data_IF_587566427390
#
_entry.id   IF_587566427390
#
_cell.length_a   1.000
_cell.length_b   1.000
_cell.length_c   1.000
_cell.angle_alpha   90.00
_cell.angle_beta   90.00
_cell.angle_gamma   90.00
#
_symmetry.space_group_name_H-M   'P 1'
#
loop_
_entity.id
_entity.type
_entity.pdbx_description
1 polymer ?
#
# COMPACT_ATOMS: atom_id res chain seq x y z
N UNK A 1 -23.67 53.99 71.66
CA UNK A 1 -23.26 54.08 70.35
C UNK A 1 -22.11 53.26 70.02
N UNK A 2 -22.08 52.51 68.83
CA UNK A 2 -20.98 51.65 68.13
C UNK A 2 -20.58 51.05 68.62
N UNK A 3 -20.71 48.89 68.58
CA UNK A 3 -20.70 48.50 67.40
C UNK A 3 -19.52 47.43 67.66
N UNK A 4 -19.71 46.15 68.43
CA UNK A 4 -18.77 44.93 67.98
C UNK A 4 -19.30 44.57 66.47
N UNK A 5 -17.56 44.45 66.25
CA UNK A 5 -17.79 43.36 64.73
C UNK A 5 -16.65 42.44 64.47
N UNK A 6 -17.19 40.69 64.97
CA UNK A 6 -16.47 39.78 64.94
C UNK A 6 -16.23 39.60 63.82
N UNK A 7 -14.80 39.31 63.41
CA UNK A 7 -14.25 38.69 62.23
C UNK A 7 -14.31 37.22 62.50
N UNK A 8 -14.79 37.17 61.69
CA UNK A 8 -15.45 35.47 60.80
C UNK A 8 -14.00 35.25 59.99
N UNK A 9 -13.20 34.62 60.38
CA UNK A 9 -11.82 33.71 59.76
C UNK A 9 -12.59 32.47 59.47
N UNK A 10 -13.02 32.36 57.51
CA UNK A 10 -13.39 31.60 56.92
C UNK A 10 -12.62 30.77 56.49
N UNK A 11 -12.39 29.77 56.78
CA UNK A 11 -11.34 28.63 56.41
C UNK A 11 -12.15 27.97 55.29
N UNK A 12 -11.61 28.22 53.59
CA UNK A 12 -11.89 27.62 52.89
C UNK A 12 -10.85 26.60 52.20
N UNK A 13 -11.63 25.30 52.57
CA UNK A 13 -10.88 24.05 51.98
C UNK A 13 -11.13 24.04 50.81
N UNK A 14 -10.00 23.61 49.50
CA UNK A 14 -10.08 23.85 48.36
C UNK A 14 -10.02 22.22 48.09
N UNK A 15 -11.23 21.89 47.92
CA UNK A 15 -10.93 20.19 47.65
C UNK A 15 -10.50 20.18 45.78
N UNK A 16 -9.04 20.32 46.02
CA UNK A 16 -8.70 19.27 44.75
C UNK A 16 -9.44 18.14 44.30
N UNK A 17 -10.26 18.08 43.29
CA UNK A 17 -10.25 17.19 42.73
C UNK A 17 -9.32 16.57 41.69
N UNK A 18 -8.04 15.74 42.24
CA UNK A 18 -7.67 15.53 41.22
C UNK A 18 -8.73 14.60 40.11
N UNK A 19 -8.13 14.87 39.15
CA UNK A 19 -9.02 14.23 37.48
C UNK A 19 -7.80 13.47 37.80
N UNK A 20 -7.88 12.00 37.60
CA UNK A 20 -6.98 11.03 37.23
C UNK A 20 -6.41 11.69 35.96
N UNK A 21 -4.71 11.38 36.43
CA UNK A 21 -3.81 12.03 35.47
C UNK A 21 -3.66 10.86 34.44
N UNK A 22 -4.14 11.11 32.96
CA UNK A 22 -3.95 9.81 31.96
C UNK A 22 -2.59 9.66 31.52
N UNK A 23 -2.41 8.32 32.02
CA UNK A 23 -0.80 7.55 31.69
C UNK A 23 -0.14 8.05 30.77
N UNK A 24 1.05 7.93 31.02
CA UNK A 24 2.15 8.59 30.36
C UNK A 24 2.76 7.58 29.35
N UNK A 25 3.14 6.58 30.53
CA UNK A 25 3.63 5.32 29.76
C UNK A 25 2.78 4.36 28.98
N UNK A 26 3.59 4.21 27.54
CA UNK A 26 2.79 3.15 26.60
C UNK A 26 1.74 1.82 27.18
N UNK A 27 2.30 1.41 27.94
CA UNK A 27 1.73 0.04 28.39
C UNK A 27 0.59 0.63 29.42
N UNK A 28 0.68 1.50 30.44
CA UNK A 28 -0.43 1.98 31.49
C UNK A 28 -1.53 2.86 30.09
N UNK A 29 -1.18 3.33 29.34
CA UNK A 29 -2.26 4.25 28.07
C UNK A 29 -2.90 2.54 27.67
N UNK A 30 -2.07 1.68 26.81
CA UNK A 30 -2.80 0.45 26.43
C UNK A 30 -3.64 -0.10 27.78
N UNK A 31 -3.42 -0.31 28.43
CA UNK A 31 -3.94 -1.01 29.85
C UNK A 31 -5.72 0.31 29.97
N UNK A 32 -5.44 1.43 29.80
CA UNK A 32 -6.50 2.03 30.35
C UNK A 32 -7.56 2.54 29.23
N UNK A 33 -7.07 2.32 28.19
CA UNK A 33 -7.76 2.89 26.86
C UNK A 33 -8.01 1.60 25.95
N UNK A 34 -6.97 0.48 25.55
CA UNK A 34 -7.40 -0.39 24.50
C UNK A 34 -7.50 -1.74 24.99
N UNK A 35 -7.31 -2.42 26.48
CA UNK A 35 -7.01 -3.82 26.78
C UNK A 35 -8.46 -4.20 26.94
N UNK A 36 -9.34 -3.51 27.25
CA UNK A 36 -11.04 -3.54 27.30
C UNK A 36 -11.44 -4.31 26.45
N UNK A 37 -10.97 -3.96 25.32
CA UNK A 37 -11.50 -4.50 24.40
C UNK A 37 -10.71 -5.29 23.20
N UNK A 38 -9.43 -4.96 23.20
CA UNK A 38 -8.45 -5.69 22.88
C UNK A 38 -7.57 -6.81 23.71
N UNK A 39 -7.74 -6.86 25.21
CA UNK A 39 -7.34 -7.90 26.13
C UNK A 39 -5.81 -7.27 26.44
N UNK A 40 -5.32 -7.46 27.11
CA UNK A 40 -3.85 -7.31 28.01
C UNK A 40 -3.24 -7.95 27.42
N UNK A 41 -3.56 -9.33 26.26
CA UNK A 41 -2.38 -9.67 25.79
C UNK A 41 -2.60 -9.74 24.22
N UNK A 42 -3.10 -8.26 23.98
CA UNK A 42 -3.55 -7.91 22.53
C UNK A 42 -4.11 -8.85 21.70
N UNK A 43 -4.74 -10.13 22.10
CA UNK A 43 -5.40 -10.64 21.43
C UNK A 43 -6.57 -10.47 20.70
N UNK A 44 -7.56 -9.64 21.99
CA UNK A 44 -8.61 -8.88 21.04
C UNK A 44 -9.44 -10.04 21.88
N UNK A 45 -9.26 -11.06 22.73
CA UNK A 45 -10.22 -12.82 23.36
C UNK A 45 -10.68 -11.57 24.51
N UNK A 46 -11.26 -11.20 25.09
CA UNK A 46 -11.61 -10.80 25.98
C UNK A 46 -12.88 -11.56 26.73
N UNK A 47 -12.99 -11.63 28.39
CA UNK A 47 -13.93 -12.79 28.54
C UNK A 47 -15.11 -11.97 28.65
N UNK A 48 -16.40 -12.41 27.87
CA UNK A 48 -17.78 -11.56 28.03
C UNK A 48 -17.70 -10.06 27.28
N UNK A 49 -17.23 -10.27 26.50
CA UNK A 49 -16.91 -8.49 25.42
C UNK A 49 -18.46 -7.74 25.48
N UNK A 50 -17.38 -6.16 25.44
CA UNK A 50 -19.16 -5.42 25.98
C UNK A 50 -19.44 -4.65 24.52
N UNK A 51 -18.46 -5.63 23.31
CA UNK A 51 -18.93 -5.45 21.67
C UNK A 51 -19.01 -6.45 21.12
N UNK A 52 -19.94 -6.15 19.90
CA UNK A 52 -20.07 -7.36 19.15
C UNK A 52 -19.02 -7.37 18.48
N UNK A 53 -17.78 -6.34 17.56
CA UNK A 53 -17.13 -6.63 16.55
C UNK A 53 -16.17 -7.41 17.25
N UNK A 54 -14.75 -8.00 16.48
CA UNK A 54 -14.06 -8.86 16.82
C UNK A 54 -12.85 -7.82 16.54
N UNK A 55 -12.03 -7.58 17.43
CA UNK A 55 -11.35 -7.12 17.44
C UNK A 55 -10.04 -7.48 16.84
N UNK A 56 -8.92 -6.84 16.27
CA UNK A 56 -7.61 -7.40 15.69
C UNK A 56 -6.73 -8.01 16.40
N UNK A 57 -6.94 -8.80 16.66
CA UNK A 57 -5.05 -9.71 17.45
C UNK A 57 -3.71 -9.05 16.61
N UNK A 58 -3.56 -8.27 17.63
CA UNK A 58 -2.13 -7.69 17.38
C UNK A 58 -0.73 -8.42 17.86
N UNK A 59 -0.83 -10.18 18.11
CA UNK A 59 -0.10 -10.84 18.13
C UNK A 59 -0.29 -11.80 16.95
N UNK A 60 -1.09 -11.76 15.80
CA UNK A 60 -0.91 -12.21 14.58
C UNK A 60 -0.23 -11.27 13.56
N UNK A 61 0.92 -11.26 13.83
CA UNK A 61 1.81 -10.49 12.73
C UNK A 61 1.72 -10.51 10.91
N UNK A 62 0.57 -11.47 10.58
CA UNK A 62 0.61 -11.43 9.19
C UNK A 62 -0.73 -10.25 9.41
N UNK A 63 -1.51 -9.99 10.21
CA UNK A 63 -2.55 -9.18 10.08
C UNK A 63 -2.18 -7.90 10.68
N UNK A 64 -1.57 -7.67 11.63
CA UNK A 64 -1.26 -6.45 12.31
C UNK A 64 -0.02 -5.93 11.52
N UNK A 65 1.38 -6.74 11.13
CA UNK A 65 2.26 -5.66 10.30
C UNK A 65 1.97 -5.16 9.14
N UNK A 66 1.17 -5.31 8.36
CA UNK A 66 0.68 -4.99 7.04
C UNK A 66 0.16 -3.32 6.87
N UNK A 67 -0.34 -3.10 8.23
CA UNK A 67 -0.94 -1.62 8.61
C UNK A 67 -0.22 -0.80 8.51
N UNK A 68 -0.29 0.41 7.86
CA UNK A 68 0.78 1.61 7.84
C UNK A 68 0.52 2.54 9.37
N UNK A 69 1.81 2.84 9.91
CA UNK A 69 1.75 3.67 10.97
C UNK A 69 0.42 4.92 10.81
N UNK A 70 0.55 5.30 9.95
CA UNK A 70 -0.97 6.27 9.40
C UNK A 70 -2.19 5.63 9.89
N UNK A 71 -2.36 5.10 9.85
CA UNK A 71 -3.78 4.30 9.60
C UNK A 71 -4.04 3.74 11.37
N UNK A 72 -2.98 3.93 11.69
CA UNK A 72 -3.22 3.38 13.26
C UNK A 72 -3.19 4.68 14.03
N UNK A 73 -2.77 5.66 13.92
CA UNK A 73 -2.73 7.25 13.74
C UNK A 73 -4.51 7.42 13.88
N UNK A 74 -4.90 7.21 12.52
CA UNK A 74 -5.91 7.45 12.27
C UNK A 74 -6.77 6.99 13.38
N UNK A 75 -7.09 5.89 13.46
CA UNK A 75 -8.32 4.80 14.27
C UNK A 75 -7.89 5.49 15.75
N UNK A 76 -6.95 5.44 16.09
CA UNK A 76 -6.38 5.91 17.32
C UNK A 76 -7.27 7.23 17.87
N UNK A 77 -6.80 8.54 16.85
CA UNK A 77 -7.24 9.65 17.28
C UNK A 77 -8.65 9.97 16.60
N UNK A 78 -9.27 8.88 15.85
CA UNK A 78 -10.31 9.58 15.28
C UNK A 78 -11.91 8.00 15.41
N UNK A 79 -11.07 6.89 15.85
CA UNK A 79 -12.19 6.01 16.09
C UNK A 79 -12.03 4.80 14.98
N UNK A 80 -12.56 3.63 15.05
CA UNK A 80 -12.53 3.03 13.39
C UNK A 80 -13.37 3.54 12.54
N UNK A 81 -14.01 4.33 12.88
CA UNK A 81 -15.02 4.53 11.71
C UNK A 81 -14.35 5.47 10.81
N UNK A 82 -13.57 6.17 10.67
CA UNK A 82 -12.43 7.00 10.19
C UNK A 82 -11.57 5.86 9.37
N UNK A 83 -11.25 4.95 9.54
CA UNK A 83 -10.83 4.06 8.86
C UNK A 83 -11.74 2.51 8.34
N UNK A 84 -13.08 3.07 8.27
CA UNK A 84 -13.75 2.01 7.77
C UNK A 84 -14.08 0.73 8.66
N UNK A 85 -13.32 0.29 10.01
CA UNK A 85 -13.71 -0.26 10.90
C UNK A 85 -15.29 0.25 11.75
N UNK A 86 -15.11 -0.71 12.86
CA UNK A 86 -16.75 -1.18 13.81
C UNK A 86 -16.69 0.47 14.35
N UNK A 87 -17.58 0.90 14.32
CA UNK A 87 -18.54 2.19 15.26
C UNK A 87 -18.11 2.24 16.65
N UNK A 88 -17.67 0.96 17.66
CA UNK A 88 -17.44 0.21 18.65
C UNK A 88 -16.16 0.78 19.25
N UNK A 89 -14.89 0.85 18.06
CA UNK A 89 -13.78 1.28 18.44
C UNK A 89 -13.67 2.82 18.57
N UNK A 90 -13.31 3.70 19.94
CA UNK A 90 -13.67 4.46 20.08
C UNK A 90 -12.67 5.59 19.56
N UNK A 91 -12.61 6.79 19.74
CA UNK A 91 -11.78 8.10 19.43
C UNK A 91 -11.26 8.65 20.56
N UNK A 92 -9.27 8.53 20.22
CA UNK A 92 -9.03 9.14 21.82
C UNK A 92 -8.32 10.25 21.90
N UNK A 93 -8.62 10.86 20.38
CA UNK A 93 -7.64 12.39 20.13
C UNK A 93 -7.96 13.68 21.07
N UNK A 94 -9.04 13.88 21.89
CA UNK A 94 -9.55 14.78 22.96
C UNK A 94 -8.46 14.59 24.07
N UNK A 95 -8.00 13.10 24.32
CA UNK A 95 -7.27 12.73 25.48
C UNK A 95 -5.80 12.13 25.71
N UNK A 96 -5.08 12.19 24.16
CA UNK A 96 -4.01 11.63 24.11
C UNK A 96 -3.45 12.70 22.88
N UNK A 97 -2.33 13.41 23.48
CA UNK A 97 -1.39 14.28 22.14
C UNK A 97 -0.83 13.02 21.75
N UNK A 98 -0.37 13.61 19.83
CA UNK A 98 -0.09 13.06 19.06
C UNK A 98 1.35 12.01 18.92
N UNK A 99 2.33 12.95 20.28
CA UNK A 99 3.66 12.08 20.76
C UNK A 99 2.81 10.78 22.07
N UNK A 100 2.01 10.96 22.76
CA UNK A 100 1.39 9.84 23.27
C UNK A 100 0.68 8.50 22.28
N UNK A 101 0.31 9.25 21.13
CA UNK A 101 -0.41 8.09 20.17
C UNK A 101 0.61 6.96 19.71
N UNK A 102 1.90 7.74 18.91
CA UNK A 102 2.66 7.32 18.65
C UNK A 102 3.48 6.72 19.37
N UNK A 103 4.05 7.08 20.31
CA UNK A 103 4.29 5.88 21.85
C UNK A 103 3.16 4.48 22.05
N UNK A 104 1.64 4.86 21.94
CA UNK A 104 1.13 3.49 22.36
C UNK A 104 0.96 2.86 20.53
N UNK A 105 1.24 3.63 19.78
CA UNK A 105 1.58 2.37 18.57
C UNK A 105 2.87 1.68 18.49
N UNK A 106 4.00 2.27 18.80
CA UNK A 106 4.89 1.95 19.19
C UNK A 106 5.15 -0.04 21.05
N UNK A 107 4.18 0.70 21.28
CA UNK A 107 3.40 -0.55 22.41
C UNK A 107 2.83 -1.39 21.90
N UNK A 108 2.23 -1.29 20.83
CA UNK A 108 1.24 -2.38 20.19
C UNK A 108 1.86 -2.59 19.49
N UNK A 109 2.92 -2.70 17.90
CA UNK A 109 3.91 -2.96 17.27
C UNK A 109 4.37 -4.20 18.63
N UNK A 110 4.70 -4.13 19.71
CA UNK A 110 5.50 -5.31 20.61
C UNK A 110 4.68 -6.42 20.37
N UNK A 111 3.20 -6.48 20.78
CA UNK A 111 3.06 -7.80 20.52
C UNK A 111 2.98 -8.81 19.61
N UNK A 112 3.09 -8.18 18.31
CA UNK A 112 4.07 -9.01 16.96
C UNK A 112 5.90 -9.20 17.44
N UNK A 113 5.54 -10.59 18.15
CA UNK A 113 6.91 -11.38 18.30
C UNK A 113 8.03 -12.21 17.26
N UNK A 114 7.18 -11.82 16.45
CA UNK A 114 8.30 -12.57 15.26
C UNK A 114 9.29 -11.66 14.45
N UNK A 115 10.19 -11.31 14.52
CA UNK A 115 11.63 -10.46 13.64
C UNK A 115 11.19 -10.53 11.81
N UNK A 116 11.71 -9.78 11.19
CA UNK A 116 11.59 -9.21 10.01
C UNK A 116 10.05 -9.53 9.00
N UNK A 117 9.34 -9.16 9.81
CA UNK A 117 8.00 -8.71 8.77
C UNK A 117 8.37 -7.02 8.77
N UNK A 118 8.73 -6.56 7.11
CA UNK A 118 8.37 -5.28 6.76
C UNK A 118 6.87 -4.62 7.15
N UNK A 119 6.74 -3.51 7.99
CA UNK A 119 5.52 -3.18 8.09
C UNK A 119 4.80 -2.08 7.18
N UNK A 120 3.66 -2.24 6.83
CA UNK A 120 3.10 -1.30 6.29
C UNK A 120 3.28 -0.05 5.68
N UNK A 121 3.92 0.43 6.78
CA UNK A 121 5.00 1.99 6.84
C UNK A 121 5.48 1.89 5.27
N UNK A 122 6.63 0.84 4.91
CA UNK A 122 7.05 0.57 4.27
C UNK A 122 5.85 0.10 2.69
N UNK A 123 4.48 0.41 2.99
CA UNK A 123 3.65 0.06 1.56
C UNK A 123 3.23 1.12 1.12
N UNK A 124 3.73 1.34 0.24
CA UNK A 124 4.14 3.00 -0.33
C UNK A 124 2.89 2.81 -1.72
N UNK A 125 1.95 3.90 -2.12
CA UNK A 125 0.67 3.74 -3.01
C UNK A 125 1.41 3.49 -4.39
N UNK A 126 0.33 2.42 -4.77
CA UNK A 126 1.39 1.39 -6.20
C UNK A 126 0.90 2.44 -7.41
N UNK A 127 2.48 2.48 -8.23
CA UNK A 127 2.45 3.12 -9.30
C UNK A 127 1.77 2.17 -10.32
N UNK A 128 1.63 2.73 -11.69
CA UNK A 128 1.29 1.60 -12.39
C UNK A 128 1.79 0.73 -13.34
N UNK A 129 3.40 1.56 -13.14
CA UNK A 129 4.18 0.48 -13.96
C UNK A 129 5.49 0.01 -13.09
N UNK A 130 5.79 0.81 -12.39
CA UNK A 130 6.84 0.38 -10.93
C UNK A 130 6.95 -0.51 -10.08
N UNK A 131 6.93 -1.62 -9.84
CA UNK A 131 6.73 -2.56 -9.32
C UNK A 131 7.15 -2.45 -7.49
N UNK A 132 5.87 -2.60 -6.81
CA UNK A 132 6.01 -2.34 -5.66
C UNK A 132 7.40 -3.48 -5.09
N UNK A 133 8.05 -2.48 -4.01
CA UNK A 133 9.45 -3.74 -3.06
C UNK A 133 8.23 -4.11 -2.04
N UNK A 134 7.29 -3.53 -1.41
CA UNK A 134 6.91 -4.20 -0.54
C UNK A 134 5.75 -5.65 -0.72
N UNK A 135 5.91 -6.71 -0.19
CA UNK A 135 4.57 -7.67 -0.41
C UNK A 135 3.11 -7.79 0.07
N UNK A 136 2.47 -7.89 -0.89
CA UNK A 136 1.22 -7.66 -1.17
C UNK A 136 0.55 -8.73 -1.18
N UNK A 137 -0.79 -8.56 -1.35
CA UNK A 137 -2.12 -9.21 -1.56
C UNK A 137 -3.18 -8.88 -1.86
N UNK A 138 -2.69 -8.27 -3.47
CA UNK A 138 -3.67 -7.28 -4.30
C UNK A 138 -3.84 -8.43 -5.26
N UNK A 139 -4.95 -8.48 -6.12
CA UNK A 139 -5.59 -8.43 -7.59
C UNK A 139 -5.78 -7.25 -8.42
N UNK A 140 -5.22 -7.39 -9.46
CA UNK A 140 -5.06 -5.89 -10.36
C UNK A 140 -5.87 -6.28 -11.38
N UNK A 141 -6.26 -5.24 -12.13
CA UNK A 141 -6.64 -5.07 -13.19
C UNK A 141 -6.25 -3.91 -14.22
N UNK A 142 -4.98 -4.04 -14.91
CA UNK A 142 -4.35 -2.65 -15.84
C UNK A 142 -4.55 -2.33 -17.35
N UNK A 143 -5.82 -1.70 -17.47
CA UNK A 143 -6.40 -1.76 -19.12
C UNK A 143 -5.26 -0.99 -19.83
N UNK A 144 -4.70 -0.60 -20.71
CA UNK A 144 -4.02 0.18 -21.35
C UNK A 144 -4.65 0.23 -22.65
N UNK A 145 -4.79 1.66 -23.02
CA UNK A 145 -5.53 1.69 -24.34
C UNK A 145 -4.60 3.09 -25.22
N UNK A 146 -4.31 2.43 -26.95
CA UNK A 146 -3.93 3.40 -27.43
C UNK A 146 -4.45 3.77 -28.69
N UNK A 147 -4.68 4.48 -29.45
CA UNK A 147 -5.09 5.06 -30.87
C UNK A 147 -4.76 6.17 -31.70
N UNK A 148 -3.88 5.78 -32.38
CA UNK A 148 -2.81 6.69 -33.43
C UNK A 148 -4.04 6.86 -34.49
N UNK A 149 -3.39 7.97 -35.46
CA UNK A 149 -3.57 8.82 -36.39
C UNK A 149 -3.98 7.46 -38.21
N UNK A 150 -3.22 6.90 -37.66
CA UNK A 150 -2.86 5.71 -39.31
C UNK A 150 -4.24 4.97 -38.73
N UNK A 151 -5.05 5.15 -37.44
CA UNK A 151 -6.52 4.42 -37.66
C UNK A 151 -5.90 2.62 -36.53
N UNK A 152 -4.99 2.81 -36.39
CA UNK A 152 -4.43 1.71 -35.42
C UNK A 152 -4.60 1.81 -33.87
N UNK A 153 -5.21 0.69 -33.18
CA UNK A 153 -6.19 0.79 -31.84
C UNK A 153 -5.26 -0.13 -31.47
N UNK A 154 -5.07 0.00 -29.86
CA UNK A 154 -4.38 -1.39 -29.32
C UNK A 154 -5.60 -1.17 -28.22
N UNK A 155 -5.89 -2.25 -28.00
CA UNK A 155 -6.03 -2.22 -26.13
C UNK A 155 -5.46 -3.57 -25.69
N UNK A 156 -4.64 -3.20 -24.45
CA UNK A 156 -4.50 -4.42 -23.83
C UNK A 156 -5.04 -4.45 -22.14
N UNK A 157 -4.76 -5.79 -21.49
CA UNK A 157 -5.50 -5.78 -19.82
C UNK A 157 -4.97 -6.67 -19.62
N UNK A 158 -3.86 -6.24 -18.24
CA UNK A 158 -3.06 -6.92 -17.48
C UNK A 158 -3.85 -6.98 -16.60
N UNK A 159 -3.79 -8.92 -16.17
CA UNK A 159 -4.92 -9.69 -14.80
C UNK A 159 -3.88 -9.79 -13.91
N UNK A 160 -3.49 -9.70 -12.99
CA UNK A 160 -2.46 -9.78 -11.94
C UNK A 160 -2.83 -10.55 -10.20
N UNK A 161 -2.51 -11.62 -9.70
CA UNK A 161 -3.12 -12.07 -8.64
C UNK A 161 -1.43 -12.27 -7.62
N UNK A 162 -1.25 -11.28 -6.69
CA UNK A 162 -0.37 -11.21 -5.82
C UNK A 162 -0.53 -12.00 -4.47
N UNK A 163 0.19 -12.64 -4.22
CA UNK A 163 0.50 -13.64 -2.83
C UNK A 163 1.41 -13.96 -1.95
N UNK A 164 1.30 -13.00 -1.08
CA UNK A 164 2.40 -12.90 0.09
C UNK A 164 2.72 -14.58 0.64
N UNK A 165 3.72 -14.85 0.63
CA UNK A 165 4.26 -16.45 0.81
C UNK A 165 5.55 -15.80 2.72
N UNK A 166 4.91 -16.22 3.73
CA UNK A 166 5.43 -15.96 4.92
C UNK A 166 5.97 -14.71 4.77
N UNK A 167 6.92 -13.84 5.25
CA UNK A 167 7.22 -12.73 6.04
C UNK A 167 7.86 -12.05 5.25
N UNK A 168 8.42 -12.16 4.32
CA UNK A 168 9.60 -11.34 3.04
C UNK A 168 9.23 -11.60 1.68
N UNK A 169 8.51 -13.14 1.47
CA UNK A 169 8.31 -13.13 0.13
C UNK A 169 6.74 -12.99 -0.33
N UNK A 170 6.93 -12.45 -1.77
CA UNK A 170 5.36 -13.13 -2.40
C UNK A 170 5.83 -13.67 -3.74
N UNK A 171 4.31 -14.45 -4.09
CA UNK A 171 4.36 -15.30 -5.73
C UNK A 171 3.44 -13.97 -6.35
N UNK A 172 3.56 -14.24 -7.10
CA UNK A 172 2.39 -13.34 -8.44
C UNK A 172 2.32 -14.27 -9.65
N UNK A 173 0.91 -13.80 -10.52
CA UNK A 173 0.88 -14.46 -12.10
C UNK A 173 0.20 -13.41 -12.64
N UNK A 174 0.82 -13.08 -13.81
CA UNK A 174 0.20 -11.69 -14.48
C UNK A 174 -0.14 -12.66 -16.05
N UNK A 175 -1.31 -12.29 -16.35
CA UNK A 175 -2.17 -12.21 -17.73
C UNK A 175 -2.43 -11.35 -18.59
N UNK A 176 -1.57 -11.64 -19.38
CA UNK A 176 -1.79 -10.41 -20.59
C UNK A 176 -2.51 -10.84 -21.48
N UNK A 177 -4.00 -9.83 -21.91
CA UNK A 177 -4.61 -9.81 -22.99
C UNK A 177 -4.09 -8.51 -23.68
N UNK A 178 -4.42 -9.12 -25.02
CA UNK A 178 -4.27 -7.58 -26.06
C UNK A 178 -5.09 -7.91 -26.73
N UNK A 179 -5.35 -6.75 -27.43
CA UNK A 179 -6.38 -6.64 -28.75
C UNK A 179 -5.58 -5.81 -29.72
N UNK A 180 -5.44 -5.60 -30.68
CA UNK A 180 -5.01 -4.93 -31.92
C UNK A 180 -5.98 -4.95 -33.14
N UNK A 181 -6.36 -3.65 -33.53
CA UNK A 181 -7.31 -3.39 -34.96
C UNK A 181 -6.48 -2.17 -35.69
N UNK A 182 -6.32 -2.84 -36.57
CA UNK A 182 -5.70 -2.10 -37.61
C UNK A 182 -6.17 -2.82 -39.07
N UNK A 183 -6.89 -1.72 -40.21
CA UNK A 183 -7.07 -1.72 -41.40
C UNK A 183 -8.60 -2.14 -41.64
N UNK A 184 -9.17 -2.63 -40.52
CA UNK A 184 -10.50 -3.15 -40.62
C UNK A 184 -10.48 -5.18 -40.10
N UNK A 185 -9.14 -5.54 -39.51
CA UNK A 185 -9.02 -6.56 -39.12
C UNK A 185 -8.18 -6.50 -37.18
N UNK A 186 -9.20 -7.31 -36.98
CA UNK A 186 -8.81 -7.58 -35.25
C UNK A 186 -7.77 -8.59 -34.92
N UNK A 187 -7.01 -8.87 -34.33
CA UNK A 187 -6.31 -9.75 -33.62
C UNK A 187 -6.36 -9.58 -32.28
N UNK A 188 -6.63 -10.49 -31.36
CA UNK A 188 -6.88 -10.83 -30.02
C UNK A 188 -6.15 -12.16 -29.14
N UNK A 189 -5.65 -12.22 -28.30
CA UNK A 189 -5.46 -13.30 -27.23
C UNK A 189 -4.46 -13.19 -26.10
N UNK A 190 -4.61 -14.23 -25.53
CA UNK A 190 -3.34 -14.01 -24.34
C UNK A 190 -2.51 -13.64 -24.73
N UNK A 191 -1.52 -13.19 -24.36
CA UNK A 191 0.39 -13.00 -24.44
C UNK A 191 0.53 -14.18 -23.64
N UNK A 192 2.00 -13.65 -23.32
CA UNK A 192 3.09 -14.95 -22.64
C UNK A 192 2.71 -14.30 -21.13
N UNK A 193 1.99 -15.69 -20.58
CA UNK A 193 1.72 -15.75 -18.56
C UNK A 193 3.19 -15.34 -18.48
N UNK A 194 3.05 -14.83 -17.10
CA UNK A 194 4.05 -14.31 -16.15
C UNK A 194 3.94 -14.67 -15.22
N UNK A 195 5.07 -15.42 -14.42
CA UNK A 195 5.27 -15.95 -13.05
C UNK A 195 6.71 -15.01 -12.36
N UNK A 196 5.95 -14.26 -11.47
CA UNK A 196 6.84 -13.48 -10.68
C UNK A 196 7.11 -14.16 -8.82
N UNK A 197 8.35 -13.91 -8.37
CA UNK A 197 8.56 -14.08 -6.93
C UNK A 197 9.39 -13.10 -6.54
N UNK A 198 9.05 -12.46 -5.33
CA UNK A 198 10.11 -11.47 -5.02
C UNK A 198 10.36 -11.76 -3.35
N UNK A 199 11.77 -11.44 -2.78
CA UNK A 199 12.04 -10.72 -1.28
C UNK A 199 12.69 -9.85 -1.14
N UNK A 200 11.98 -9.88 0.36
CA UNK A 200 12.33 -8.57 0.83
C UNK A 200 13.67 -8.94 1.17
N UNK A 201 14.76 -8.38 0.92
CA UNK A 201 16.20 -8.38 1.55
C UNK A 201 17.06 -7.26 2.36
N UNK A 202 16.25 -6.18 2.34
CA UNK A 202 16.46 -5.20 3.45
C UNK A 202 15.21 -4.29 3.74
N UNK A 203 14.92 -3.78 5.34
CA UNK A 203 14.71 -2.65 5.85
C UNK A 203 15.57 -1.85 6.72
N UNK A 204 15.20 -0.67 6.68
CA UNK A 204 15.95 -0.35 7.74
C UNK A 204 15.51 -0.17 8.94
N UNK A 205 16.22 0.23 10.06
CA UNK A 205 15.32 0.48 11.43
C UNK A 205 14.74 1.84 11.42
N UNK A 206 14.41 3.06 10.93
CA UNK A 206 13.47 3.72 10.73
C UNK A 206 12.25 3.39 10.39
N UNK A 207 12.48 1.94 9.72
CA UNK A 207 11.18 1.68 8.34
C UNK A 207 10.68 2.90 7.83
N UNK A 208 11.69 3.24 7.08
CA UNK A 208 11.78 4.36 6.23
C UNK A 208 11.81 3.66 4.41
N UNK A 209 12.76 3.03 4.50
CA UNK A 209 13.37 2.13 3.10
C UNK A 209 12.74 0.72 3.50
N UNK A 210 12.87 0.45 2.22
CA UNK A 210 12.36 -1.28 2.05
C UNK A 210 13.80 -1.13 0.57
N UNK A 211 13.85 -2.61 0.72
CA UNK A 211 14.54 -3.34 -1.00
C UNK A 211 15.04 -4.50 -1.16
N UNK A 212 13.74 -5.02 -1.97
CA UNK A 212 13.43 -6.24 -2.69
C UNK A 212 14.35 -6.58 -4.18
N UNK A 213 15.19 -8.03 -4.43
CA UNK A 213 14.90 -8.51 -5.03
C UNK A 213 13.99 -9.73 -5.67
N UNK A 214 13.93 -9.58 -6.79
CA UNK A 214 12.80 -10.37 -7.65
C UNK A 214 13.50 -11.12 -8.92
N UNK A 215 12.45 -12.24 -9.54
CA UNK A 215 12.60 -12.81 -10.54
C UNK A 215 10.81 -13.03 -11.33
N UNK A 216 10.95 -12.32 -12.53
CA UNK A 216 10.11 -12.78 -13.57
C UNK A 216 10.18 -13.47 -14.68
N UNK A 217 9.49 -14.25 -14.88
CA UNK A 217 9.81 -15.02 -16.18
C UNK A 217 8.10 -15.27 -16.65
N UNK A 218 8.64 -14.98 -17.89
CA UNK A 218 8.03 -15.03 -19.06
C UNK A 218 7.91 -15.74 -19.74
N UNK A 219 6.78 -17.12 -19.83
CA UNK A 219 6.53 -18.57 -20.44
C UNK A 219 6.00 -18.24 -21.74
N UNK A 220 6.49 -18.99 -22.69
CA UNK A 220 6.02 -19.42 -24.06
C UNK A 220 4.74 -19.95 -24.62
N UNK A 221 3.63 -18.56 -23.86
CA UNK A 221 2.27 -19.53 -23.58
C UNK A 221 1.47 -18.25 -24.71
N UNK A 222 1.75 -17.27 -25.57
CA UNK A 222 1.07 -16.55 -26.54
C UNK A 222 1.42 -17.32 -27.94
N UNK A 223 0.41 -16.87 -28.73
CA UNK A 223 0.82 -17.35 -29.80
C UNK A 223 1.77 -16.51 -31.11
N UNK A 224 2.63 -16.96 -31.23
CA UNK A 224 3.83 -16.51 -32.13
C UNK A 224 3.03 -16.37 -33.74
N UNK A 225 2.39 -17.08 -34.20
CA UNK A 225 1.69 -17.03 -35.26
C UNK A 225 0.89 -15.61 -35.66
N UNK A 226 0.40 -15.11 -34.40
CA UNK A 226 -0.41 -13.47 -34.13
C UNK A 226 0.59 -12.60 -33.40
N UNK A 227 1.98 -12.77 -33.48
CA UNK A 227 2.62 -11.73 -32.60
C UNK A 227 2.32 -11.65 -31.14
N UNK A 228 1.35 -12.49 -30.38
CA UNK A 228 0.98 -12.35 -29.26
C UNK A 228 2.27 -13.26 -27.92
N UNK A 229 3.05 -13.72 -28.71
CA UNK A 229 4.28 -14.22 -27.97
C UNK A 229 5.72 -14.00 -28.40
N UNK A 230 6.60 -14.23 -27.38
CA UNK A 230 7.97 -14.62 -28.08
C UNK A 230 8.82 -15.44 -28.41
N UNK A 231 7.80 -16.71 -28.18
CA UNK A 231 8.40 -18.22 -28.59
C UNK A 231 9.24 -18.76 -28.21
N UNK A 232 10.02 -17.86 -27.02
CA UNK A 232 11.12 -18.36 -25.65
C UNK A 232 10.40 -18.16 -24.66
N UNK A 233 11.07 -18.49 -23.65
CA UNK A 233 10.98 -17.99 -22.35
C UNK A 233 12.12 -16.59 -21.85
N UNK A 234 11.40 -16.05 -21.25
CA UNK A 234 11.86 -14.55 -21.35
C UNK A 234 12.27 -14.34 -19.40
N UNK A 235 13.40 -14.31 -18.80
CA UNK A 235 13.93 -14.02 -17.51
C UNK A 235 14.21 -12.39 -17.53
N UNK A 236 13.14 -11.58 -16.14
CA UNK A 236 13.40 -10.60 -16.05
C UNK A 236 14.30 -10.81 -14.25
N UNK A 237 14.93 -10.72 -13.52
CA UNK A 237 15.31 -10.52 -12.73
C UNK A 237 15.70 -8.76 -12.34
N UNK A 238 14.99 -8.33 -11.28
CA UNK A 238 14.63 -7.45 -10.79
C UNK A 238 15.28 -6.63 -9.28
N UNK A 239 15.73 -5.80 -9.07
CA UNK A 239 15.88 -4.98 -7.84
C UNK A 239 14.78 -3.81 -7.66
N UNK A 240 13.80 -3.67 -6.78
CA UNK A 240 13.29 -2.87 -5.98
C UNK A 240 12.81 -2.34 -4.98
N UNK A 241 13.20 -0.64 -5.02
CA UNK A 241 13.39 -0.02 -3.97
C UNK A 241 12.48 0.91 -3.12
N UNK A 242 12.34 1.08 -2.09
CA UNK A 242 10.99 2.48 -1.62
C UNK A 242 12.01 3.00 -0.75
N UNK A 243 11.34 4.51 -0.82
CA UNK A 243 11.44 5.37 0.63
C UNK A 243 10.39 6.58 0.51
N UNK A 244 10.74 7.07 2.06
CA UNK A 244 9.82 8.37 2.31
C UNK A 244 11.16 9.43 1.98
N UNK A 245 10.56 10.72 1.44
CA UNK A 245 11.67 12.33 1.76
C UNK A 245 10.11 13.18 1.97
N UNK A 246 10.47 13.17 3.52
CA UNK A 246 9.50 14.25 3.86
C UNK A 246 8.22 13.30 3.27
N UNK A 247 6.96 14.40 2.73
CA UNK A 247 5.95 13.49 2.56
C UNK A 247 6.02 13.01 1.02
N UNK A 248 7.59 13.07 0.60
CA UNK A 248 7.27 12.54 -0.91
C UNK A 248 7.94 11.14 -0.68
N UNK A 249 6.91 10.15 -1.98
CA UNK A 249 7.29 8.22 -1.72
C UNK A 249 7.97 8.63 -3.16
N UNK A 250 9.23 7.55 -2.82
CA UNK A 250 9.98 7.32 -3.99
C UNK A 250 9.98 5.66 -4.14
N UNK A 251 9.86 5.33 -5.27
CA UNK A 251 9.91 4.05 -5.35
C UNK A 251 10.81 3.87 -7.01
N UNK A 252 11.54 2.82 -7.25
CA UNK A 252 12.42 2.54 -8.14
C UNK A 252 12.86 1.38 -8.25
N UNK A 253 12.58 0.57 -9.70
CA UNK A 253 12.89 -0.40 -10.41
C UNK A 253 13.78 -0.20 -11.09
N UNK A 254 14.65 -2.01 -10.90
CA UNK A 254 15.82 -2.02 -11.85
C UNK A 254 15.58 -3.34 -12.54
N UNK A 255 15.44 -3.14 -13.64
CA UNK A 255 15.35 -5.03 -14.13
C UNK A 255 16.25 -4.90 -15.54
N UNK A 256 16.11 -6.47 -16.13
CA UNK A 256 17.43 -6.37 -16.74
C UNK A 256 16.48 -7.86 -17.64
N UNK A 257 15.93 -7.47 -18.96
CA UNK A 257 14.99 -8.67 -19.36
C UNK A 257 15.89 -9.56 -20.47
N UNK A 258 15.77 -10.62 -20.44
CA UNK A 258 17.12 -11.56 -20.69
C UNK A 258 16.56 -13.15 -21.40
N UNK A 259 15.77 -12.90 -23.16
CA UNK A 259 15.44 -14.14 -23.78
C UNK A 259 16.49 -15.46 -23.63
N UNK A 260 15.77 -16.48 -23.06
CA UNK A 260 16.29 -18.05 -23.01
C UNK A 260 16.88 -18.52 -24.26
N UNK A 261 16.37 -17.65 -25.25
CA UNK A 261 16.68 -18.52 -26.83
C UNK A 261 18.18 -17.30 -27.29
N UNK A 262 18.77 -16.15 -26.51
CA UNK A 262 19.44 -15.65 -26.86
C UNK A 262 20.14 -14.53 -25.26
N UNK A 263 20.36 -14.71 -24.27
CA UNK A 263 20.42 -14.45 -23.29
C UNK A 263 21.25 -13.18 -23.13
N UNK A 264 22.74 -13.04 -23.69
CA UNK A 264 23.19 -12.22 -23.69
C UNK A 264 23.25 -10.77 -24.74
N UNK A 265 22.64 -11.26 -25.93
CA UNK A 265 22.72 -10.31 -27.28
C UNK A 265 21.39 -9.77 -26.91
N UNK A 266 20.71 -10.74 -26.60
CA UNK A 266 18.83 -10.06 -26.80
C UNK A 266 19.01 -9.38 -25.37
N UNK A 267 19.91 -9.61 -24.04
CA UNK A 267 19.40 -8.69 -22.88
C UNK A 267 19.15 -6.96 -22.87
N UNK A 268 18.11 -6.63 -22.34
CA UNK A 268 18.05 -5.37 -22.17
C UNK A 268 17.78 -4.75 -21.13
N UNK A 269 18.02 -3.70 -20.33
CA UNK A 269 17.90 -2.91 -19.15
C UNK A 269 16.97 -1.78 -19.76
N UNK A 270 16.14 -2.13 -18.22
CA UNK A 270 14.59 -1.53 -17.83
C UNK A 270 14.80 -1.11 -16.60
N UNK A 271 14.34 0.56 -16.10
CA UNK A 271 14.25 0.78 -14.87
C UNK A 271 12.95 1.82 -14.86
N UNK A 272 12.33 2.25 -13.75
CA UNK A 272 11.33 2.89 -13.61
C UNK A 272 11.45 3.96 -12.46
N UNK A 273 11.73 4.92 -12.53
CA UNK A 273 11.29 5.84 -10.82
C UNK A 273 10.12 6.42 -11.15
N UNK A 274 9.53 6.19 -9.81
CA UNK A 274 7.99 7.10 -9.14
C UNK A 274 8.37 8.08 -8.07
N UNK A 275 7.89 8.75 -8.48
CA UNK A 275 7.61 10.06 -7.22
C UNK A 275 6.33 10.32 -6.87
N UNK A 276 5.51 10.71 -5.75
CA UNK A 276 3.91 10.52 -5.72
C UNK A 276 4.14 11.00 -3.91
N UNK A 277 3.08 11.88 -3.52
CA UNK A 277 2.37 12.15 -2.58
C UNK A 277 0.69 12.49 -2.21
N UNK A 278 0.55 12.09 -0.77
CA UNK A 278 -0.93 11.89 -0.89
C UNK A 278 -1.66 13.24 -0.58
N UNK A 279 -2.61 13.89 -0.86
CA UNK A 279 -3.50 14.96 -0.33
C UNK A 279 -4.38 15.19 0.68
N UNK A 280 -4.38 13.91 1.79
CA UNK A 280 -4.73 13.51 2.85
C UNK A 280 -3.54 12.70 3.74
N UNK A 281 -4.45 12.26 4.73
CA UNK A 281 -4.12 11.19 5.67
C UNK A 281 -5.22 9.91 5.32
N UNK A 282 -6.48 10.57 5.03
CA UNK A 282 -7.51 9.18 4.99
C UNK A 282 -7.01 7.84 4.05
N UNK A 283 -7.20 6.99 4.06
CA UNK A 283 -7.25 5.79 3.13
C UNK A 283 -7.58 5.69 1.53
N UNK A 284 -9.03 6.86 1.87
CA UNK A 284 -9.56 7.59 0.31
C UNK A 284 -8.80 8.47 -0.19
N UNK A 285 -7.73 8.86 0.30
CA UNK A 285 -7.25 9.89 -0.07
C UNK A 285 -6.33 9.95 -1.51
N UNK A 286 -6.69 11.12 -2.32
CA UNK A 286 -5.83 11.41 -3.92
C UNK A 286 -4.36 11.16 -3.67
N UNK A 287 -3.77 10.20 -4.77
CA UNK A 287 -2.11 10.57 -4.66
C UNK A 287 -1.93 10.89 -5.95
N UNK A 288 -1.29 12.16 -6.30
CA UNK A 288 -0.49 12.62 -7.02
C UNK A 288 0.63 12.07 -7.37
N UNK A 289 1.07 11.51 -8.67
CA UNK A 289 2.42 10.77 -9.06
C UNK A 289 2.55 10.84 -10.37
N UNK A 290 3.83 10.67 -10.18
CA UNK A 290 4.78 11.45 -11.45
C UNK A 290 5.81 9.89 -11.64
N UNK A 291 5.63 9.00 -12.93
CA UNK A 291 6.43 7.93 -13.40
C UNK A 291 7.88 8.73 -14.74
N UNK A 292 8.99 8.18 -14.45
CA UNK A 292 9.82 8.01 -15.04
C UNK A 292 10.04 6.60 -15.61
N UNK A 293 10.08 5.89 -17.19
CA UNK A 293 9.95 4.54 -17.72
C UNK A 293 10.41 4.68 -18.75
N UNK A 294 11.30 3.44 -18.66
CA UNK A 294 13.00 3.65 -19.35
C UNK A 294 13.24 2.04 -19.49
N UNK A 295 13.71 2.07 -20.77
CA UNK A 295 13.63 0.63 -21.33
C UNK A 295 14.71 0.63 -22.22
N UNK A 296 16.03 0.14 -22.82
CA UNK A 296 17.05 0.47 -23.52
C UNK A 296 17.62 1.73 -24.06
N UNK A 297 16.90 2.14 -25.11
CA UNK A 297 16.79 3.99 -25.43
C UNK A 297 16.02 4.44 -26.02
N UNK A 298 14.38 3.82 -25.42
CA UNK A 298 13.39 4.24 -25.19
C UNK A 298 12.78 4.84 -23.57
N UNK A 299 12.79 6.21 -22.94
CA UNK A 299 11.85 6.84 -22.43
C UNK A 299 11.07 7.49 -22.20
N UNK A 300 9.92 7.05 -20.96
CA UNK A 300 8.47 7.58 -21.06
C UNK A 300 8.28 8.51 -19.60
N UNK A 301 7.94 9.11 -20.12
CA UNK A 301 6.68 9.96 -18.50
C UNK A 301 5.42 9.57 -18.70
N UNK A 302 4.97 9.57 -17.20
CA UNK A 302 3.96 9.00 -17.04
C UNK A 302 3.10 9.73 -15.82
N UNK A 303 2.56 11.35 -15.64
CA UNK A 303 1.78 11.78 -14.48
C UNK A 303 0.04 10.76 -15.11
N UNK A 304 0.01 10.54 -13.01
CA UNK A 304 -1.16 9.57 -12.52
C UNK A 304 -1.71 10.41 -11.57
N UNK A 305 -2.89 9.85 -11.46
CA UNK A 305 -3.81 9.96 -10.50
C UNK A 305 -4.50 9.00 -9.94
N UNK A 306 -4.12 8.36 -8.41
CA UNK A 306 -4.67 7.38 -7.89
C UNK A 306 -6.06 8.04 -6.66
N UNK A 307 -6.99 6.89 -6.60
CA UNK A 307 -7.80 7.33 -5.63
C UNK A 307 -8.62 6.17 -4.88
N UNK A 308 -8.14 5.88 -3.80
CA UNK A 308 -8.73 4.93 -2.80
C UNK A 308 -10.06 5.32 -2.52
N UNK A 309 -10.75 3.99 -2.73
CA UNK A 309 -12.37 3.93 -2.61
C UNK A 309 -13.15 3.36 -1.63
N UNK A 310 -12.23 2.63 -1.35
CA UNK A 310 -13.19 2.28 0.18
C UNK A 310 -12.42 3.16 1.75
N UNK A 311 -12.79 3.02 2.69
CA UNK A 311 -12.52 3.73 4.20
C UNK A 311 -11.53 2.74 4.81
N UNK A 312 -11.31 1.69 4.45
CA UNK A 312 -10.46 0.53 4.33
C UNK A 312 -8.82 0.49 3.58
N UNK A 313 -8.96 1.25 2.82
CA UNK A 313 -7.90 1.13 1.69
C UNK A 313 -7.87 -0.32 1.21
N UNK A 314 -9.01 -1.20 0.96
CA UNK A 314 -8.98 -2.27 0.51
C UNK A 314 -9.12 -2.26 -1.25
N UNK A 315 -10.12 -0.98 -1.69
CA UNK A 315 -10.15 -0.93 -2.93
C UNK A 315 -9.75 0.80 -3.77
N UNK A 316 -8.67 0.66 -4.54
CA UNK A 316 -8.51 1.80 -5.06
C UNK A 316 -8.66 1.65 -6.52
N UNK A 317 -8.61 2.63 -7.42
CA UNK A 317 -8.16 3.02 -8.78
C UNK A 317 -7.29 4.06 -9.27
N UNK A 318 -6.69 3.91 -10.16
CA UNK A 318 -5.93 4.89 -10.72
C UNK A 318 -5.68 5.09 -12.61
N UNK A 319 -5.56 6.28 -12.72
CA UNK A 319 -5.42 6.85 -14.25
C UNK A 319 -3.96 7.32 -14.61
N UNK A 320 -3.83 7.64 -15.40
CA UNK A 320 -2.65 8.13 -16.18
C UNK A 320 -2.23 8.21 -17.94
N UNK A 321 -0.95 9.09 -17.96
CA UNK A 321 -0.95 9.22 -19.61
C UNK A 321 0.15 8.68 -19.80
N UNK A 322 0.90 7.58 -20.11
CA UNK A 322 1.94 7.53 -20.74
C UNK A 322 2.21 8.31 -21.99
N UNK A 323 3.48 9.22 -21.79
CA UNK A 323 4.11 10.23 -22.97
C UNK A 323 5.64 9.65 -23.23
N UNK A 324 5.54 9.32 -24.59
CA UNK A 324 6.85 9.18 -24.69
C UNK A 324 7.85 9.72 -25.00
N UNK A 325 9.20 10.21 -24.41
CA UNK A 325 10.43 10.93 -24.19
C UNK A 325 11.45 11.35 -25.68
N UNK A 326 11.18 9.61 -26.09
CA UNK A 326 12.46 9.27 -27.17
C UNK A 326 11.24 8.37 -28.43
N UNK A 327 11.91 8.73 -29.11
CA UNK A 327 11.29 7.52 -30.86
C UNK A 327 9.68 8.14 -31.01
N UNK A 328 9.44 9.38 -30.89
CA UNK A 328 7.95 9.75 -30.84
C UNK A 328 7.29 9.82 -32.49
N UNK A 329 8.25 9.34 -33.09
CA UNK A 329 8.07 9.30 -34.23
C UNK A 329 7.49 7.60 -34.70
N UNK A 330 7.40 6.68 -33.39
CA UNK A 330 6.97 5.51 -33.87
C UNK A 330 6.19 5.39 -32.48
N UNK A 331 6.50 5.60 -31.52
CA UNK A 331 5.63 5.22 -29.65
C UNK A 331 4.61 6.55 -29.82
N UNK A 332 4.13 6.49 -29.17
CA UNK A 332 2.53 7.01 -29.16
C UNK A 332 2.15 7.00 -27.70
N UNK A 333 1.29 8.38 -27.07
CA UNK A 333 0.60 8.55 -26.05
C UNK A 333 -0.02 7.16 -25.75
N UNK A 334 -0.34 6.34 -24.55
CA UNK A 334 -0.76 5.66 -23.74
C UNK A 334 -1.61 5.94 -22.93
N UNK A 335 -2.96 5.65 -22.69
CA UNK A 335 -4.00 6.05 -21.58
C UNK A 335 -3.66 4.45 -20.87
N UNK A 336 -3.42 4.84 -19.51
CA UNK A 336 -3.35 3.44 -18.47
C UNK A 336 -3.81 3.87 -17.06
N UNK A 337 -3.86 2.37 -16.82
CA UNK A 337 -4.58 2.47 -15.35
C UNK A 337 -4.27 1.26 -14.56
N UNK A 338 -5.36 1.48 -13.04
CA UNK A 338 -5.21 -0.11 -12.61
C UNK A 338 -6.75 0.61 -11.63
N UNK A 339 -7.53 -0.67 -11.72
CA UNK A 339 -8.15 -1.07 -10.50
C UNK A 339 -7.18 -2.19 -9.48
N UNK A 340 -7.70 -1.84 -8.03
CA UNK A 340 -6.52 -2.39 -6.75
C UNK A 340 -7.42 -2.64 -6.50
N UNK A 341 -7.20 -4.52 -5.56
CA UNK A 341 -8.43 -4.72 -4.40
C UNK A 341 -6.99 -5.79 -3.96
N UNK A 342 -6.74 -5.46 -2.54
CA UNK A 342 -6.34 -6.09 -1.34
C UNK A 342 -7.30 -6.73 -0.68
N UNK A 343 -7.02 -8.26 -0.94
CA UNK A 343 -8.14 -9.01 -0.85
C UNK A 343 -8.17 -9.47 0.61
N UNK A 344 -7.19 -9.41 1.08
CA UNK A 344 -7.46 -9.93 2.77
C UNK A 344 -7.98 -8.10 3.56
N UNK A 345 -8.22 -7.31 3.09
CA UNK A 345 -8.90 -6.32 3.61
C UNK A 345 -10.48 -6.07 3.30
N UNK A 346 -11.05 -5.56 4.53
CA UNK A 346 -12.62 -5.95 4.24
C UNK A 346 -12.67 -4.69 3.40
N UNK A 347 -13.79 -4.75 2.65
CA UNK A 347 -14.01 -3.93 1.79
C UNK A 347 -15.43 -3.22 2.08
N UNK A 348 -16.03 -3.82 3.02
CA UNK A 348 -17.20 -2.71 3.49
C UNK A 348 -17.05 -2.41 5.36
N UNK A 349 -16.95 -1.31 5.93
CA UNK A 349 -17.09 -1.21 7.03
C UNK A 349 -17.84 -2.37 7.71
N UNK A 350 -17.65 -3.73 8.93
CA UNK A 350 -18.21 -4.30 9.62
C UNK A 350 -19.06 -3.52 10.59
N UNK A 351 -20.12 -3.18 9.78
CA UNK A 351 -21.25 -2.92 10.58
C UNK A 351 -21.93 -3.40 11.67
N UNK A 352 -21.77 -3.27 12.98
CA UNK A 352 -22.63 -3.49 13.82
C UNK A 352 -24.22 -2.55 13.87
#
# INVERSE_FOLDING_TARGET
MSSVRLCLLGLVWASVATAGQVPTEPDAMFDAFCAVCHGEDGRGQVENPAIDSEPMDFTDCAVATPEPDGDWDLVITRGGMAAGLSSEMPSYGDALTGEQIQALIGYIRGFCAEPGWPIGTLNFPRPIFTEKAFPENEFLLLPEFSSGADGVTELALQVIYERRLGRRGHVEVRFPFESVSAAGERRSGLSDVKLAGKYVVNTDRAMTRITTVGLEVSLPTGDEDDGLGHGTAVFEPYLAFGTTLGDLYLQTQLKVESPARDPVSGAELGYNVYVGFDVSEFLTTWTVGLELNGEGRDLAVTPQLRKGLTRTGAIAVAGGVQIPLTNRDVRRARWVGYFLWEYLDPVFAVKN
#
